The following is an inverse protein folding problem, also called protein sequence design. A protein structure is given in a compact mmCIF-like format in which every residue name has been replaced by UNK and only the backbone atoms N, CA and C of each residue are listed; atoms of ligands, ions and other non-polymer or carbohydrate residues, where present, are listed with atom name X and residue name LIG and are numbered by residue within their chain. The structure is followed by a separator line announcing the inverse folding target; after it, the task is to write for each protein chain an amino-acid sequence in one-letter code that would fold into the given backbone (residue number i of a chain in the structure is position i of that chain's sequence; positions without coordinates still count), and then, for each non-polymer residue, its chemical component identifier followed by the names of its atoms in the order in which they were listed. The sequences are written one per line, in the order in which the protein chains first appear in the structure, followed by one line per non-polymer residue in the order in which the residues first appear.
data_IF_197563370736
#
_entry.id   IF_197563370736
#
_cell.length_a   1.000
_cell.length_b   1.000
_cell.length_c   1.000
_cell.angle_alpha   90.00
_cell.angle_beta   90.00
_cell.angle_gamma   90.00
#
_symmetry.space_group_name_H-M   'P 1'
#
loop_
_entity.id
_entity.type
_entity.pdbx_description
1 polymer ?
#
# COMPACT_ATOMS: atom_id res chain seq x y z
N UNK A 1 0.64 25.64 -7.34
CA UNK A 1 0.29 24.99 -7.09
C UNK A 1 0.91 24.46 -6.48
N UNK A 2 0.52 24.42 -5.31
CA UNK A 2 1.13 24.07 -4.68
C UNK A 2 0.89 23.32 -4.17
N UNK A 3 1.25 22.59 -3.64
CA UNK A 3 1.06 21.52 -2.93
C UNK A 3 1.77 21.79 -1.82
N UNK A 4 1.11 22.29 -1.10
CA UNK A 4 1.31 22.98 0.25
C UNK A 4 0.74 22.10 1.51
N UNK A 5 0.24 20.74 1.29
CA UNK A 5 0.60 19.55 2.07
C UNK A 5 1.66 18.27 1.43
N UNK A 6 2.51 18.68 2.78
CA UNK A 6 3.41 17.43 2.72
C UNK A 6 3.46 15.97 2.70
N UNK A 7 3.71 15.44 2.34
CA UNK A 7 3.16 13.87 1.69
C UNK A 7 4.73 13.07 1.92
N UNK A 8 5.15 13.02 2.96
CA UNK A 8 6.46 12.65 3.69
C UNK A 8 6.23 10.99 3.39
N UNK A 9 5.44 10.59 2.85
CA UNK A 9 5.61 8.84 3.00
C UNK A 9 4.46 8.55 1.76
N UNK A 10 4.72 9.02 0.82
CA UNK A 10 4.10 9.08 -0.64
C UNK A 10 4.70 7.73 -1.07
N UNK A 11 6.12 7.71 -1.05
CA UNK A 11 6.50 6.25 -1.42
C UNK A 11 5.50 5.32 -0.83
N UNK A 12 5.32 4.88 0.26
CA UNK A 12 4.87 3.92 0.83
C UNK A 12 2.95 3.95 0.21
N UNK A 13 2.39 5.21 0.17
CA UNK A 13 1.45 5.65 -0.33
C UNK A 13 0.89 5.16 -2.06
N UNK A 14 2.05 5.31 -3.40
CA UNK A 14 2.54 4.71 -3.98
C UNK A 14 2.12 3.43 -4.12
N UNK A 15 2.69 2.44 -3.38
CA UNK A 15 2.82 0.75 -3.21
C UNK A 15 1.65 0.45 -2.71
N UNK A 16 1.03 0.97 -2.14
CA UNK A 16 -0.57 1.01 -1.59
C UNK A 16 -1.39 0.83 -3.01
N UNK A 17 -1.10 2.00 -3.64
CA UNK A 17 -2.35 2.34 -4.23
C UNK A 17 -2.09 1.32 -5.75
N UNK A 18 -0.76 1.08 -6.14
CA UNK A 18 -0.53 0.29 -6.67
C UNK A 18 -1.05 -1.12 -6.79
N UNK A 19 -1.00 -1.69 -5.87
CA UNK A 19 -1.64 -2.91 -5.30
C UNK A 19 -3.09 -3.05 -5.12
N UNK A 20 -3.09 -2.10 -4.72
CA UNK A 20 -4.87 -2.08 -4.59
C UNK A 20 -5.88 -1.97 -5.77
N UNK A 21 -5.36 -0.74 -6.44
CA UNK A 21 -6.25 -0.42 -8.29
C UNK A 21 -5.01 -1.47 -9.46
N UNK A 22 -4.03 -2.43 -9.64
CA UNK A 22 -3.43 -2.87 -10.50
C UNK A 22 -3.49 -4.17 -10.45
N UNK A 23 -3.36 -4.79 -9.15
CA UNK A 23 -3.19 -5.77 -8.31
C UNK A 23 -4.81 -6.69 -8.43
N UNK A 24 -5.34 -6.09 -7.29
CA UNK A 24 -6.80 -6.61 -6.49
C UNK A 24 -7.77 -6.11 -7.57
N UNK A 25 -7.94 -4.57 -7.80
CA UNK A 25 -8.52 -4.01 -8.48
C UNK A 25 -9.93 -3.80 -7.72
N UNK A 26 -9.52 -3.24 -6.78
CA UNK A 26 -10.33 -2.42 -5.45
C UNK A 26 -10.47 -1.26 -5.47
N UNK A 27 -11.82 -0.84 -4.72
CA UNK A 27 -11.72 0.67 -4.32
C UNK A 27 -11.46 0.87 -2.93
N UNK A 28 -11.15 1.87 -2.28
CA UNK A 28 -10.68 2.08 -1.06
C UNK A 28 -11.28 1.47 -0.11
N UNK A 29 -12.83 1.22 -0.24
CA UNK A 29 -13.57 0.74 0.81
C UNK A 29 -13.47 -0.62 0.80
N UNK A 30 -13.62 -1.09 -0.25
CA UNK A 30 -13.42 -2.26 -0.44
C UNK A 30 -11.86 -3.31 0.08
N UNK A 31 -10.47 -2.10 0.01
CA UNK A 31 -9.46 -2.94 0.23
C UNK A 31 -9.21 -2.86 1.39
N UNK A 32 -9.54 -1.45 2.14
CA UNK A 32 -9.89 -1.12 3.49
C UNK A 32 -10.34 -2.48 4.47
N UNK A 33 -12.06 -2.86 4.14
CA UNK A 33 -12.74 -3.56 4.86
C UNK A 33 -11.89 -5.02 4.34
N UNK A 34 -11.48 -5.86 3.55
CA UNK A 34 -10.68 -6.55 3.46
C UNK A 34 -9.37 -7.02 4.19
N UNK A 35 -8.56 -6.02 4.73
CA UNK A 35 -7.64 -6.12 6.05
C UNK A 35 -8.52 -5.38 7.71
N UNK A 36 -9.44 -5.54 7.47
CA UNK A 36 -10.00 -5.04 8.61
C UNK A 36 -10.04 -3.61 9.64
N UNK A 37 -10.19 -3.01 8.06
CA UNK A 37 -10.11 -1.51 8.97
C UNK A 37 -11.37 -0.54 7.70
N UNK A 38 -11.04 0.64 8.04
CA UNK A 38 -12.28 1.49 7.44
C UNK A 38 -11.55 2.39 6.97
N UNK A 39 -12.28 2.75 5.88
CA UNK A 39 -11.91 3.66 4.77
C UNK A 39 -10.99 5.07 5.07
N UNK A 40 -11.57 5.56 6.00
CA UNK A 40 -10.94 6.96 6.78
C UNK A 40 -9.51 6.48 7.10
N UNK A 41 -9.87 5.31 7.80
CA UNK A 41 -7.62 5.32 8.27
C UNK A 41 -6.80 5.01 6.70
N UNK A 42 -7.73 4.03 6.23
CA UNK A 42 -7.16 3.46 5.19
C UNK A 42 -6.77 4.45 4.44
N UNK A 43 -7.90 5.36 3.80
CA UNK A 43 -7.20 6.83 2.91
C UNK A 43 -5.90 7.83 3.10
N UNK A 44 -6.23 7.93 4.32
CA UNK A 44 -4.97 8.32 5.01
C UNK A 44 -3.39 8.14 4.36
N UNK A 45 -3.34 6.58 4.64
CA UNK A 45 -2.41 6.20 4.12
C UNK A 45 -1.97 6.23 2.76
N UNK A 46 -2.95 5.95 2.10
CA UNK A 46 -2.67 6.52 0.42
C UNK A 46 -2.75 7.87 0.10
N UNK A 47 -2.88 8.66 0.71
CA UNK A 47 -2.94 9.93 0.97
C UNK A 47 -1.19 10.54 1.01
N UNK A 48 -0.29 9.77 1.17
CA UNK A 48 0.65 10.07 2.11
C UNK A 48 0.72 10.77 3.14
N UNK A 49 0.29 10.92 3.53
CA UNK A 49 0.44 12.27 4.96
C UNK A 49 0.35 11.47 6.16
N UNK A 50 0.19 10.34 6.14
CA UNK A 50 -0.06 9.61 7.42
C UNK A 50 1.03 8.00 7.33
N UNK A 51 1.50 7.69 7.44
CA UNK A 51 2.59 7.13 7.69
C UNK A 51 1.79 5.06 8.33
N UNK A 52 1.84 3.96 7.29
CA UNK A 52 0.81 3.12 7.36
C UNK A 52 1.32 2.73 8.48
N UNK A 53 0.63 2.06 9.73
CA UNK A 53 0.49 1.53 10.65
C UNK A 53 1.10 0.26 11.04
N UNK A 54 1.58 -0.48 11.59
CA UNK A 54 2.15 -1.43 12.38
C UNK A 54 0.84 -2.49 11.66
N UNK A 55 -0.16 -2.12 13.05
CA UNK A 55 -1.67 -3.51 12.64
C UNK A 55 -1.84 -3.46 11.11
N UNK A 56 -1.82 -2.09 10.00
CA UNK A 56 -2.05 -2.34 8.96
C UNK A 56 -1.43 -3.15 8.22
N UNK A 57 -0.01 -2.84 8.28
CA UNK A 57 0.78 -3.27 7.56
C UNK A 57 1.02 -4.84 7.82
N UNK A 58 0.72 -5.51 9.09
CA UNK A 58 0.35 -6.62 9.26
C UNK A 58 -0.72 -7.34 8.72
N UNK A 59 -1.61 -6.62 8.34
CA UNK A 59 -2.70 -7.33 7.82
C UNK A 59 -2.68 -7.15 6.56
N UNK A 60 -2.31 -6.30 5.66
CA UNK A 60 -1.70 -6.67 4.57
C UNK A 60 -0.91 -7.69 3.64
N UNK A 61 0.15 -7.78 5.05
CA UNK A 61 1.03 -8.77 4.85
C UNK A 61 0.34 -10.35 5.11
N UNK A 62 -0.64 -10.29 5.84
CA UNK A 62 -1.14 -11.41 6.37
C UNK A 62 -2.09 -11.67 5.08
N UNK A 63 -3.12 -11.01 4.51
CA UNK A 63 -4.05 -11.08 3.49
C UNK A 63 -3.20 -11.17 2.11
N UNK A 64 -2.48 -10.35 2.12
CA UNK A 64 -2.00 -10.43 0.35
C UNK A 64 -0.64 -10.89 0.47
N UNK A 65 0.37 -11.34 1.38
CA UNK A 65 1.47 -11.48 1.13
C UNK A 65 2.36 -10.08 0.65
N UNK A 66 2.28 -8.63 0.87
CA UNK A 66 2.74 -7.72 1.17
C UNK A 66 3.89 -7.70 2.06
N UNK A 67 5.30 -7.99 1.49
CA UNK A 67 6.00 -8.40 3.09
C UNK A 67 6.90 -6.25 3.41
N UNK A 68 6.59 -6.68 4.84
CA UNK A 68 7.04 -5.73 5.03
C UNK A 68 8.01 -4.53 4.69
N UNK A 69 9.17 -5.03 4.15
CA UNK A 69 10.12 -4.53 3.70
C UNK A 69 9.85 -4.08 2.12
N UNK A 70 9.07 -4.58 1.71
CA UNK A 70 8.36 -4.28 0.48
C UNK A 70 7.46 -2.63 0.54
N UNK A 71 6.38 -2.77 1.49
CA UNK A 71 5.21 -1.75 2.10
C UNK A 71 6.81 -0.53 2.47
N UNK A 72 7.23 -0.58 3.30
CA UNK A 72 7.97 0.34 4.62
C UNK A 72 9.43 1.21 3.15
N UNK A 73 9.79 0.33 2.86
CA UNK A 73 11.51 0.77 1.98
C UNK A 73 11.22 0.43 0.49
N UNK A 74 10.45 -0.46 -0.18
CA UNK A 74 10.47 -0.75 -1.80
C UNK A 74 11.31 -1.86 -1.75
N UNK A 75 11.58 -2.85 -0.82
CA UNK A 75 12.26 -3.99 -1.26
C UNK A 75 11.72 -5.07 -1.42
N UNK A 76 12.15 -5.47 -2.52
CA UNK A 76 10.57 -6.08 -2.97
C UNK A 76 11.03 -8.49 -3.23
N UNK A 77 12.62 -7.97 -2.31
CA UNK A 77 12.97 -9.29 -2.20
C UNK A 77 12.09 -10.64 -1.89
N UNK A 78 11.17 -9.91 -0.84
CA UNK A 78 10.51 -11.22 0.04
C UNK A 78 8.90 -11.24 -0.52
N UNK A 79 8.25 -10.23 -1.70
CA UNK A 79 7.49 -10.70 -2.26
C UNK A 79 7.36 -12.10 -2.67
N UNK A 80 6.21 -12.27 -2.74
CA UNK A 80 6.13 -13.58 -3.78
C UNK A 80 6.44 -13.15 -5.10
N UNK A 81 6.90 -14.16 -5.81
CA UNK A 81 7.25 -13.88 -6.75
C UNK A 81 6.22 -13.37 -7.91
N UNK A 82 5.04 -13.60 -7.86
CA UNK A 82 4.20 -12.77 -8.81
C UNK A 82 3.85 -11.56 -8.88
N UNK A 83 3.76 -11.46 -7.34
CA UNK A 83 3.84 -9.88 -7.29
C UNK A 83 5.29 -8.93 -7.59
N UNK A 84 6.12 -9.55 -6.98
CA UNK A 84 7.57 -9.09 -7.71
C UNK A 84 8.01 -8.50 -8.60
N UNK A 85 7.27 -9.90 -9.95
CA UNK A 85 7.46 -9.65 -11.14
C UNK A 85 6.58 -8.27 -11.77
N UNK A 86 5.36 -9.01 -11.00
CA UNK A 86 4.26 -7.52 -11.69
C UNK A 86 4.47 -6.17 -11.41
N UNK A 87 5.23 -6.09 -10.15
CA UNK A 87 5.77 -4.40 -9.73
C UNK A 87 7.00 -3.95 -10.43
N UNK A 88 7.59 -5.07 -10.44
CA UNK A 88 9.34 -4.84 -11.31
C UNK A 88 8.37 -4.59 -13.19
N UNK A 89 7.54 -4.87 -13.27
CA UNK A 89 7.43 -4.85 -15.03
C UNK A 89 6.23 -3.49 -15.36
N UNK A 90 6.11 -3.08 -14.18
CA UNK A 90 4.90 -1.79 -14.01
C UNK A 90 5.61 -0.92 -14.94
N UNK A 91 4.53 0.02 -15.45
CA UNK A 91 4.97 1.44 -16.41
C UNK A 91 4.89 2.20 -15.46
#
# INVERSE_FOLDING_TARGET
MDDSKPRPYSDISERLKWHREQIVEMNQEEYAKSIGFKRPAYSLWEAGTHRLSLDGALALRTKYGLSMDFMYEGIDDALPMTLRNAWRERS
#
